data_IF_425725526265
#
_entry.id   IF_425725526265
#
_cell.length_a   1.000
_cell.length_b   1.000
_cell.length_c   1.000
_cell.angle_alpha   90.00
_cell.angle_beta   90.00
_cell.angle_gamma   90.00
#
_symmetry.space_group_name_H-M   'P 1'
#
loop_
_entity.id
_entity.type
_entity.pdbx_description
1 polymer ?
#
# COMPACT_ATOMS: atom_id res chain seq x y z
N UNK A 1 43.46 3.85 -8.57
CA UNK A 1 41.99 2.89 -8.04
C UNK A 1 41.96 2.07 -7.59
N UNK A 2 42.66 1.45 -6.58
CA UNK A 2 42.68 1.19 -5.60
C UNK A 2 42.37 2.07 -4.31
N UNK A 3 42.81 3.32 -4.61
CA UNK A 3 42.41 4.36 -3.62
C UNK A 3 41.42 4.73 -3.50
N UNK A 4 40.88 4.72 -4.56
CA UNK A 4 39.13 5.36 -4.77
C UNK A 4 37.84 4.42 -4.27
N UNK A 5 38.34 2.96 -4.12
CA UNK A 5 37.63 2.21 -4.00
C UNK A 5 37.84 2.26 -1.49
N UNK A 6 39.06 2.39 -1.58
CA UNK A 6 39.40 2.68 0.27
C UNK A 6 38.90 3.88 0.73
N UNK A 7 39.23 4.79 -0.23
CA UNK A 7 38.68 5.98 0.62
C UNK A 7 36.84 6.26 0.60
N UNK A 8 35.91 5.36 -0.14
CA UNK A 8 34.89 5.21 -0.66
C UNK A 8 34.25 4.43 0.66
N UNK A 9 34.94 3.21 1.15
CA UNK A 9 34.52 2.50 2.52
C UNK A 9 35.27 2.95 3.43
N UNK A 10 36.32 4.07 3.71
CA UNK A 10 36.28 4.65 4.67
C UNK A 10 35.49 5.58 5.11
N UNK A 11 35.21 6.32 4.30
CA UNK A 11 33.89 7.45 4.28
C UNK A 11 32.44 6.98 4.40
N UNK A 12 32.04 5.55 4.51
CA UNK A 12 31.13 5.02 4.76
C UNK A 12 31.55 4.04 6.12
N UNK A 13 32.65 4.13 6.47
CA UNK A 13 32.38 3.67 8.00
C UNK A 13 32.78 4.89 8.65
N UNK A 14 32.95 5.62 8.11
CA UNK A 14 32.70 6.84 9.00
C UNK A 14 30.78 7.53 9.16
N UNK A 15 30.33 6.92 8.55
CA UNK A 15 28.94 7.67 8.93
C UNK A 15 28.43 7.02 10.32
N UNK A 16 27.41 7.76 11.10
CA UNK A 16 27.08 7.68 12.11
C UNK A 16 25.48 6.70 11.80
N UNK A 17 25.37 5.54 12.34
CA UNK A 17 23.97 5.10 12.22
C UNK A 17 23.01 6.61 12.42
N UNK A 18 21.76 6.16 11.91
CA UNK A 18 20.64 7.12 11.71
C UNK A 18 19.76 6.84 13.53
N UNK A 19 19.87 7.69 14.35
CA UNK A 19 18.93 7.53 15.58
C UNK A 19 17.36 7.37 15.13
N UNK A 20 17.20 6.26 15.36
CA UNK A 20 16.03 6.03 15.37
C UNK A 20 15.08 5.67 16.50
N UNK A 21 14.03 6.69 17.11
CA UNK A 21 13.45 6.38 18.57
C UNK A 21 12.97 4.75 18.62
N UNK A 22 13.11 4.47 19.39
CA UNK A 22 11.98 3.31 19.72
C UNK A 22 10.75 3.81 19.78
N UNK A 23 9.68 2.88 19.26
CA UNK A 23 8.42 2.97 19.40
C UNK A 23 7.61 2.94 20.70
N UNK A 24 7.21 4.21 20.99
CA UNK A 24 6.09 4.53 22.59
C UNK A 24 5.07 3.72 22.40
N UNK A 25 4.42 3.13 21.56
CA UNK A 25 3.47 2.32 21.63
C UNK A 25 3.78 0.35 21.48
N UNK A 26 2.81 -0.39 21.91
CA UNK A 26 3.41 -1.59 22.00
C UNK A 26 3.46 -2.40 20.29
N UNK A 27 3.72 -3.15 20.23
CA UNK A 27 3.41 -3.57 18.37
C UNK A 27 2.50 -3.98 17.93
N UNK A 28 1.49 -4.41 19.00
CA UNK A 28 -0.21 -4.26 18.64
C UNK A 28 -0.73 -3.18 18.02
N UNK A 29 -0.16 -2.11 18.71
CA UNK A 29 -0.75 -1.02 18.62
C UNK A 29 -0.74 -0.22 17.29
N UNK A 30 1.02 -0.05 16.81
CA UNK A 30 0.97 0.47 15.63
C UNK A 30 1.44 -0.44 14.81
N UNK A 31 1.43 -2.00 14.47
CA UNK A 31 1.38 -3.00 13.84
C UNK A 31 -0.09 -2.34 12.79
N UNK A 32 0.46 -2.66 11.32
CA UNK A 32 -0.92 -2.19 10.68
C UNK A 32 -1.27 -0.57 10.52
N UNK A 33 -0.84 0.03 11.15
CA UNK A 33 -0.98 1.35 11.23
C UNK A 33 -0.92 2.07 9.87
N UNK A 34 -0.14 1.02 9.19
CA UNK A 34 -0.10 2.18 7.43
C UNK A 34 -0.46 0.58 6.30
N UNK A 35 -1.68 0.00 6.70
CA UNK A 35 -2.15 -0.76 5.82
C UNK A 35 -3.30 -0.88 5.88
N UNK A 36 -4.12 -0.83 4.65
CA UNK A 36 -5.15 -0.50 4.56
C UNK A 36 -5.90 -1.63 4.90
N UNK A 37 -6.20 -1.85 6.00
CA UNK A 37 -6.88 -2.63 6.42
C UNK A 37 -8.16 -3.00 6.59
N UNK A 38 -9.11 -3.96 7.05
CA UNK A 38 -10.96 -4.04 6.92
C UNK A 38 -11.34 -2.75 7.69
N UNK A 39 -10.96 -2.61 9.16
CA UNK A 39 -11.16 -1.03 9.61
C UNK A 39 -10.95 -0.20 8.90
N UNK A 40 -9.68 0.32 8.03
CA UNK A 40 -9.67 1.43 7.05
C UNK A 40 -10.55 1.23 6.08
N UNK A 41 -10.89 0.23 5.56
CA UNK A 41 -11.97 -0.26 4.78
C UNK A 41 -13.01 0.58 4.81
N UNK A 42 -13.57 -0.20 6.34
CA UNK A 42 -15.17 0.54 7.06
C UNK A 42 -15.05 1.80 6.88
N UNK A 43 -14.06 2.65 7.42
CA UNK A 43 -13.85 3.83 7.84
C UNK A 43 -14.18 4.32 6.24
N UNK A 44 -13.23 4.68 5.12
CA UNK A 44 -12.96 5.09 3.88
C UNK A 44 -13.76 4.87 2.61
N UNK A 45 -14.64 3.52 2.91
CA UNK A 45 -15.19 3.22 1.82
C UNK A 45 -17.32 3.49 2.04
N UNK A 46 -17.93 3.88 1.16
CA UNK A 46 -19.08 3.40 1.59
C UNK A 46 -19.62 2.29 1.88
N UNK A 47 -20.47 1.99 2.57
CA UNK A 47 -21.20 0.66 3.16
C UNK A 47 -21.27 0.03 2.14
N UNK A 48 -22.21 -0.05 1.27
CA UNK A 48 -22.25 -0.91 0.11
C UNK A 48 -21.04 -0.97 -0.92
N UNK A 49 -20.25 -0.60 -0.85
CA UNK A 49 -18.45 -0.81 -0.86
C UNK A 49 -18.17 -1.47 -0.39
N UNK A 50 -18.10 -0.96 0.69
CA UNK A 50 -17.42 -2.22 1.44
C UNK A 50 -17.73 -3.13 2.03
N UNK A 51 -18.85 -3.92 1.38
CA UNK A 51 -19.52 -5.24 1.63
C UNK A 51 -18.96 -5.80 0.30
N UNK A 52 -19.25 -5.07 -0.78
CA UNK A 52 -19.09 -5.74 -1.87
C UNK A 52 -17.56 -6.29 -2.10
N UNK A 53 -16.66 -5.02 -1.75
CA UNK A 53 -15.23 -5.67 -1.28
C UNK A 53 -15.53 -6.39 -0.19
N UNK A 54 -15.75 -6.33 0.79
CA UNK A 54 -15.53 -7.95 1.60
C UNK A 54 -15.63 -9.02 1.26
N UNK A 55 -16.93 -8.88 0.00
CA UNK A 55 -17.56 -10.50 -0.65
C UNK A 55 -16.16 -10.82 -1.60
N UNK A 56 -15.67 -9.98 -2.20
CA UNK A 56 -14.74 -9.94 -3.13
C UNK A 56 -13.46 -10.83 -2.33
N UNK A 57 -13.09 -10.33 -1.32
CA UNK A 57 -12.18 -10.49 -0.37
C UNK A 57 -12.10 -12.27 -0.49
N UNK A 58 -13.68 -12.61 0.61
CA UNK A 58 -13.81 -13.63 1.27
C UNK A 58 -14.06 -14.61 0.34
N UNK A 59 -15.40 -14.31 -0.34
CA UNK A 59 -15.74 -15.53 -1.31
C UNK A 59 -15.03 -15.48 -2.81
N UNK A 60 -14.16 -14.71 -3.05
CA UNK A 60 -13.71 -14.73 -4.96
C UNK A 60 -14.70 -14.03 -5.54
N UNK A 61 -15.54 -12.63 -5.50
CA UNK A 61 -16.55 -13.06 -6.10
C UNK A 61 -15.78 -11.61 -7.38
N UNK A 62 -16.33 -11.19 -8.40
CA UNK A 62 -15.75 -10.55 -9.41
C UNK A 62 -15.45 -8.78 -8.65
N UNK A 63 -15.05 -8.64 -9.02
CA UNK A 63 -14.49 -6.89 -8.94
C UNK A 63 -15.37 -6.42 -9.99
N UNK A 64 -16.33 -5.74 -9.80
CA UNK A 64 -16.83 -4.54 -10.15
C UNK A 64 -16.12 -2.95 -10.55
N UNK A 65 -16.09 -2.64 -11.51
CA UNK A 65 -15.49 -1.43 -12.04
C UNK A 65 -15.86 0.05 -11.48
N UNK A 66 -16.90 -0.01 -11.12
CA UNK A 66 -17.11 0.71 -10.00
C UNK A 66 -16.94 0.68 -8.71
N UNK A 67 -16.93 -0.37 -8.37
CA UNK A 67 -16.78 -0.76 -7.05
C UNK A 67 -14.40 -0.49 -6.79
N UNK A 68 -13.97 -1.00 -7.91
CA UNK A 68 -12.70 -0.84 -7.68
C UNK A 68 -12.27 0.81 -7.95
N UNK A 69 -12.92 1.77 -8.58
CA UNK A 69 -12.77 3.39 -8.34
C UNK A 69 -13.09 4.05 -7.10
N UNK A 70 -14.60 3.53 -6.52
CA UNK A 70 -14.69 3.76 -5.41
C UNK A 70 -13.38 3.21 -4.01
N UNK A 71 -13.22 2.15 -4.15
CA UNK A 71 -12.07 1.61 -3.75
C UNK A 71 -11.02 2.50 -3.61
N UNK A 72 -10.25 2.71 -5.00
CA UNK A 72 -9.18 3.60 -5.49
C UNK A 72 -9.16 4.72 -4.55
N UNK A 73 -10.52 5.18 -4.57
CA UNK A 73 -10.56 6.86 -3.93
C UNK A 73 -10.78 6.31 -2.04
N UNK A 74 -10.85 5.86 -1.58
CA UNK A 74 -10.83 5.32 -0.53
C UNK A 74 -9.61 5.14 0.10
N UNK A 75 -8.83 4.24 -0.77
CA UNK A 75 -7.22 4.53 -0.86
C UNK A 75 -6.58 5.66 -0.76
N UNK A 76 -6.95 6.35 -1.74
CA UNK A 76 -6.11 7.42 -1.87
C UNK A 76 -6.48 8.87 -0.96
N UNK A 77 -7.34 8.82 -0.21
CA UNK A 77 -7.95 9.46 0.69
C UNK A 77 -7.20 9.36 2.39
N UNK A 78 -7.21 8.14 2.54
CA UNK A 78 -6.34 7.30 3.61
C UNK A 78 -4.49 7.61 3.33
N UNK A 79 -4.69 7.64 1.96
CA UNK A 79 -3.04 7.70 1.73
C UNK A 79 -2.70 9.46 2.17
N UNK A 80 -3.48 10.19 1.45
CA UNK A 80 -3.26 11.66 1.67
C UNK A 80 -3.52 11.79 3.40
N UNK A 81 -4.04 11.36 4.00
CA UNK A 81 -4.46 11.85 5.47
C UNK A 81 -3.32 11.31 6.24
N UNK A 82 -2.35 10.35 5.70
CA UNK A 82 -0.97 9.68 5.68
C UNK A 82 0.29 10.24 5.72
N UNK A 83 -0.32 11.28 4.59
CA UNK A 83 0.99 12.16 4.20
C UNK A 83 2.05 11.19 3.01
N UNK A 84 1.20 10.45 2.45
CA UNK A 84 1.91 10.04 1.12
C UNK A 84 1.66 10.77 0.07
N UNK A 85 3.04 10.78 -0.69
CA UNK A 85 3.12 12.10 -1.57
C UNK A 85 4.03 10.99 -2.69
N UNK A 86 3.90 9.77 -3.11
CA UNK A 86 4.46 9.23 -4.00
C UNK A 86 4.00 7.34 -3.69
N UNK A 87 3.73 7.00 -4.78
CA UNK A 87 2.55 5.77 -5.41
C UNK A 87 2.83 5.24 -6.06
N UNK A 88 3.57 3.72 -5.97
CA UNK A 88 3.83 2.61 -6.68
C UNK A 88 3.11 1.65 -6.75
N UNK A 89 2.98 0.83 -7.90
CA UNK A 89 2.12 -0.27 -7.72
C UNK A 89 0.75 0.39 -7.54
N UNK A 90 -0.03 1.09 -8.09
CA UNK A 90 -1.25 1.82 -7.76
C UNK A 90 -2.12 1.26 -8.63
N UNK A 91 -3.12 0.79 -7.88
CA UNK A 91 -4.26 -0.22 -8.44
C UNK A 91 -5.29 0.95 -9.23
N UNK A 92 -5.25 0.66 -10.80
CA UNK A 92 -6.17 1.49 -11.13
C UNK A 92 -7.43 0.14 -12.20
N UNK A 93 -8.29 1.08 -12.45
CA UNK A 93 -9.21 0.00 -13.03
C UNK A 93 -9.05 0.01 -14.29
N UNK A 94 -8.46 -1.04 -14.99
CA UNK A 94 -8.60 -0.82 -16.59
C UNK A 94 -9.65 -1.15 -17.37
N UNK A 95 -10.17 -0.66 -18.56
CA UNK A 95 -11.27 -0.95 -19.63
C UNK A 95 -11.12 -2.44 -19.72
N UNK A 96 -12.36 -3.18 -20.16
CA UNK A 96 -12.38 -4.44 -20.30
C UNK A 96 -11.65 -5.05 -21.29
N UNK A 97 -10.75 -4.24 -22.27
CA UNK A 97 -10.49 -4.81 -23.79
C UNK A 97 -8.99 -4.29 -23.12
N UNK A 98 -8.59 -3.83 -22.02
CA UNK A 98 -7.34 -3.09 -21.88
C UNK A 98 -6.42 -4.05 -20.13
N UNK A 99 -7.74 -4.74 -19.65
CA UNK A 99 -7.41 -5.72 -18.02
C UNK A 99 -6.77 -6.61 -18.84
N UNK A 100 -5.55 -6.53 -18.18
CA UNK A 100 -4.78 -8.36 -18.06
C UNK A 100 -5.10 -8.71 -16.81
N UNK A 101 -5.66 -9.86 -16.50
CA UNK A 101 -6.19 -10.75 -15.46
C UNK A 101 -5.07 -10.82 -14.47
N UNK A 102 -4.06 -10.97 -15.05
CA UNK A 102 -2.87 -11.28 -13.51
C UNK A 102 -2.67 -9.72 -13.15
N UNK A 103 -2.69 -8.78 -13.81
CA UNK A 103 -2.35 -7.67 -13.76
C UNK A 103 -3.39 -7.08 -12.18
N UNK A 104 -4.80 -7.16 -12.70
CA UNK A 104 -5.57 -7.23 -11.62
C UNK A 104 -5.44 -7.93 -10.21
N UNK A 105 -5.23 -8.84 -10.60
CA UNK A 105 -4.71 -10.34 -9.54
C UNK A 105 -3.89 -9.55 -8.59
N UNK A 106 -2.59 -9.57 -9.32
CA UNK A 106 -1.65 -8.75 -8.60
C UNK A 106 -1.63 -7.23 -7.97
N UNK A 107 -2.29 -6.64 -8.70
CA UNK A 107 -2.63 -5.04 -7.56
C UNK A 107 -3.35 -5.31 -6.21
N UNK A 108 -4.52 -6.36 -6.41
CA UNK A 108 -5.20 -6.76 -5.46
C UNK A 108 -4.53 -7.48 -4.43
N UNK A 109 -3.82 -8.60 -4.78
CA UNK A 109 -3.02 -10.06 -4.05
C UNK A 109 -1.77 -9.52 -3.69
N UNK A 110 -0.81 -8.82 -4.69
CA UNK A 110 0.51 -8.76 -4.31
C UNK A 110 1.27 -7.77 -3.71
N UNK A 111 0.35 -6.26 -4.53
CA UNK A 111 0.75 -5.24 -3.74
C UNK A 111 0.26 -4.56 -2.53
N UNK A 112 -0.45 -4.78 -2.03
CA UNK A 112 0.23 -4.63 -0.71
C UNK A 112 -0.35 -3.28 -0.72
N UNK A 113 -0.68 -2.74 -1.74
CA UNK A 113 -0.67 -1.35 -2.01
C UNK A 113 -0.79 -0.79 -0.82
#
# INVERSE_FOLDING_TARGET
MSNLRFQAVAEASKRKPVEVAAPSERPSEFFGKKVFNRQKMYKYLPADVYEKLVDVIDNGARLDRNIADAVAKGIKQWADENGVTHYTHWFQPLTEGTAEKHEIGRASCRERV
#
